data_IF_756633044728
#
_entry.id   IF_756633044728
#
_cell.length_a   1.000
_cell.length_b   1.000
_cell.length_c   1.000
_cell.angle_alpha   90.00
_cell.angle_beta   90.00
_cell.angle_gamma   90.00
#
_symmetry.space_group_name_H-M   'P 1'
#
loop_
_entity.id
_entity.type
_entity.pdbx_description
1 polymer ?
#
# COMPACT_ATOMS: atom_id res chain seq x y z
N UNK A 1 16.29 0.49 0.15
CA UNK A 1 16.58 0.98 -1.28
C UNK A 1 17.67 0.66 -2.00
N UNK A 2 17.03 -0.12 -3.06
CA UNK A 2 18.45 -0.26 -3.98
C UNK A 2 18.87 0.20 -4.99
N UNK A 3 17.55 0.99 -5.58
CA UNK A 3 17.50 2.07 -6.81
C UNK A 3 18.14 3.49 -6.48
N UNK A 4 18.65 4.42 -6.76
CA UNK A 4 19.08 5.29 -6.86
C UNK A 4 18.91 6.40 -7.70
N UNK A 5 17.48 6.02 -8.48
CA UNK A 5 17.23 7.16 -9.26
C UNK A 5 17.68 8.09 -9.83
N UNK A 6 18.87 7.44 -10.61
CA UNK A 6 19.96 8.62 -11.05
C UNK A 6 18.99 8.84 -12.65
N UNK A 7 18.65 8.44 -13.05
CA UNK A 7 17.84 8.63 -14.34
C UNK A 7 16.61 9.47 -14.29
N UNK A 8 16.05 9.60 -13.99
CA UNK A 8 14.57 10.60 -13.28
C UNK A 8 15.30 12.10 -13.08
N UNK A 9 14.68 12.85 -12.83
CA UNK A 9 14.71 14.00 -12.18
C UNK A 9 13.92 13.98 -10.68
N UNK A 10 14.29 15.05 -9.28
CA UNK A 10 13.36 14.91 -8.52
C UNK A 10 11.91 15.62 -8.61
N UNK A 11 12.42 16.71 -9.68
CA UNK A 11 10.65 17.60 -10.10
C UNK A 11 10.31 17.07 -10.97
N UNK A 12 10.59 15.79 -11.57
CA UNK A 12 9.45 15.14 -12.64
C UNK A 12 8.59 14.38 -11.67
N UNK A 13 9.45 13.32 -10.57
CA UNK A 13 8.65 12.90 -9.75
C UNK A 13 7.51 13.53 -8.99
N UNK A 14 7.98 15.09 -8.13
CA UNK A 14 7.26 15.54 -7.60
C UNK A 14 5.81 15.78 -8.43
N UNK A 15 6.07 16.27 -9.91
CA UNK A 15 5.16 16.58 -11.02
C UNK A 15 3.91 15.27 -10.86
N UNK A 16 4.39 13.79 -11.11
CA UNK A 16 3.74 12.90 -10.90
C UNK A 16 2.77 13.12 -9.43
N UNK A 17 3.70 13.11 -8.50
CA UNK A 17 2.65 12.37 -6.71
C UNK A 17 2.37 13.46 -6.75
N UNK A 18 2.37 15.12 -7.39
CA UNK A 18 1.43 16.16 -6.64
C UNK A 18 0.28 16.62 -7.68
N UNK A 19 0.10 16.62 -9.30
CA UNK A 19 -0.27 17.28 -9.77
C UNK A 19 -1.17 15.56 -10.62
N UNK A 20 -0.76 14.26 -10.75
CA UNK A 20 -1.22 13.92 -11.50
C UNK A 20 -1.41 11.97 -10.66
N UNK A 21 -1.64 12.52 -9.41
CA UNK A 21 -2.08 11.41 -8.42
C UNK A 21 -3.43 10.87 -8.50
N UNK A 22 -3.47 9.55 -8.78
CA UNK A 22 -5.00 9.19 -9.23
C UNK A 22 -5.78 9.04 -8.03
N UNK A 23 -5.36 9.21 -7.03
CA UNK A 23 -5.76 9.20 -5.62
C UNK A 23 -6.20 10.60 -5.07
N UNK A 24 -6.08 11.65 -5.50
CA UNK A 24 -6.15 12.95 -5.47
C UNK A 24 -6.85 13.24 -6.32
N UNK A 25 -7.13 12.81 -7.70
CA UNK A 25 -7.91 13.54 -9.12
C UNK A 25 -9.05 12.79 -8.60
N UNK A 26 -9.50 11.32 -7.97
CA UNK A 26 -10.40 11.07 -7.80
C UNK A 26 -11.17 11.43 -6.62
N UNK A 27 -10.59 11.15 -5.58
CA UNK A 27 -10.85 12.29 -4.25
C UNK A 27 -12.17 13.47 -4.76
N UNK A 28 -11.59 14.35 -5.58
CA UNK A 28 -11.84 15.88 -5.77
C UNK A 28 -13.22 15.76 -6.48
N UNK A 29 -12.69 14.60 -7.47
CA UNK A 29 -14.41 14.08 -8.46
C UNK A 29 -15.19 13.98 -7.82
N UNK A 30 -15.09 12.88 -6.13
CA UNK A 30 -16.17 12.33 -5.50
C UNK A 30 -16.81 13.56 -5.09
N UNK A 31 -16.10 14.63 -4.23
CA UNK A 31 -16.38 15.85 -3.76
C UNK A 31 -17.08 16.87 -4.21
N UNK A 32 -16.73 17.05 -5.74
CA UNK A 32 -17.12 18.06 -6.54
C UNK A 32 -18.32 17.58 -7.42
N UNK A 33 -18.89 16.46 -7.47
CA UNK A 33 -20.13 15.78 -7.66
C UNK A 33 -20.85 15.38 -6.64
N UNK A 34 -20.58 15.61 -5.34
CA UNK A 34 -21.10 15.61 -3.82
C UNK A 34 -21.78 14.12 -3.87
N UNK A 35 -20.31 13.33 -4.18
CA UNK A 35 -20.87 11.22 -4.22
C UNK A 35 -20.88 10.75 -2.77
N UNK A 36 -19.92 12.03 -1.77
CA UNK A 36 -19.01 11.67 -0.42
C UNK A 36 -18.98 13.00 0.33
N UNK A 37 -18.84 13.06 1.68
CA UNK A 37 -18.27 14.10 2.11
C UNK A 37 -16.81 13.79 2.57
N UNK A 38 -16.06 15.52 3.19
CA UNK A 38 -14.64 15.41 3.43
C UNK A 38 -14.25 14.14 4.38
N UNK A 39 -15.45 14.00 5.78
CA UNK A 39 -15.17 13.62 6.82
C UNK A 39 -15.48 11.94 6.57
N UNK A 40 -16.14 11.49 5.39
CA UNK A 40 -16.10 9.97 5.19
C UNK A 40 -14.72 9.70 4.70
N UNK A 41 -14.31 9.97 3.65
CA UNK A 41 -12.88 10.25 2.76
C UNK A 41 -11.80 10.05 3.82
N UNK A 42 -11.85 10.89 5.04
CA UNK A 42 -10.72 11.07 5.74
C UNK A 42 -10.86 9.81 6.91
N UNK A 43 -12.35 9.03 7.27
CA UNK A 43 -12.29 8.17 8.17
C UNK A 43 -11.75 6.91 7.10
N UNK A 44 -12.30 6.84 6.13
CA UNK A 44 -11.35 5.64 4.81
C UNK A 44 -10.12 5.81 5.48
N UNK A 45 -9.05 6.67 4.72
CA UNK A 45 -7.85 6.83 4.87
C UNK A 45 -7.48 6.43 6.23
N UNK A 46 -7.79 6.71 7.61
CA UNK A 46 -7.54 6.86 8.67
C UNK A 46 -7.84 4.62 8.92
N UNK A 47 -9.15 4.71 8.43
CA UNK A 47 -9.13 2.89 8.31
C UNK A 47 -8.40 2.36 7.89
N UNK A 48 -7.60 2.82 6.50
CA UNK A 48 -6.56 1.83 6.05
C UNK A 48 -5.30 2.13 6.50
N UNK A 49 -5.03 3.00 6.80
CA UNK A 49 -3.97 3.14 7.63
C UNK A 49 -3.80 2.20 8.99
N UNK A 50 -4.82 1.70 9.75
CA UNK A 50 -5.28 1.33 10.55
C UNK A 50 -5.29 -0.20 10.38
N UNK A 51 -5.42 -0.63 9.34
CA UNK A 51 -5.33 -1.86 8.59
C UNK A 51 -3.80 -2.25 8.20
N UNK A 52 -3.26 -1.17 7.90
CA UNK A 52 -1.46 -1.12 7.14
C UNK A 52 -0.47 -1.36 8.79
N UNK A 53 -1.32 -0.83 9.64
CA UNK A 53 -0.41 -0.63 10.92
C UNK A 53 -0.45 -2.12 11.61
N UNK A 54 -1.67 -2.67 11.91
CA UNK A 54 -1.83 -3.61 12.27
C UNK A 54 -1.32 -5.24 11.42
N UNK A 55 -1.02 -4.87 9.79
CA UNK A 55 -0.73 -6.02 9.05
C UNK A 55 0.80 -5.37 9.43
N UNK A 56 1.39 -4.77 9.67
CA UNK A 56 3.17 -4.80 9.48
C UNK A 56 3.39 -5.36 11.38
N UNK A 57 2.51 -4.71 12.13
CA UNK A 57 2.90 -5.75 13.43
C UNK A 57 2.63 -7.03 13.44
N UNK A 58 1.42 -7.55 12.77
CA UNK A 58 1.73 -9.28 12.63
C UNK A 58 2.58 -9.56 11.96
N UNK A 59 2.92 -8.88 10.74
CA UNK A 59 4.05 -9.21 10.38
C UNK A 59 5.56 -9.17 11.10
N UNK A 60 5.99 -8.32 11.44
CA UNK A 60 7.26 -8.15 12.48
C UNK A 60 7.19 -8.91 13.76
N UNK A 61 5.92 -9.45 14.43
CA UNK A 61 5.50 -10.16 15.61
C UNK A 61 5.82 -11.84 15.38
N UNK A 62 5.43 -12.00 13.83
CA UNK A 62 5.35 -13.37 13.64
C UNK A 62 6.70 -13.98 13.68
N UNK A 63 7.04 -15.40 14.17
CA UNK A 63 7.98 -16.24 14.84
C UNK A 63 8.76 -16.11 12.77
N UNK A 64 10.29 -16.30 13.34
CA UNK A 64 11.10 -17.12 11.67
C UNK A 64 10.04 -18.55 11.27
N UNK A 65 10.23 -18.63 10.01
CA UNK A 65 10.06 -19.62 9.68
C UNK A 65 10.72 -20.64 10.10
N UNK A 66 10.14 -22.53 10.58
CA UNK A 66 11.08 -23.50 10.97
C UNK A 66 11.71 -23.62 9.51
N UNK A 67 13.56 -24.39 10.02
CA UNK A 67 14.19 -24.98 9.18
C UNK A 67 13.67 -26.22 8.54
N UNK A 68 12.41 -27.27 9.15
CA UNK A 68 11.76 -28.16 8.26
C UNK A 68 11.07 -27.62 7.25
N UNK A 69 10.40 -25.88 7.43
CA UNK A 69 9.42 -25.38 6.46
C UNK A 69 10.35 -25.56 5.15
N UNK A 70 11.47 -25.04 4.88
CA UNK A 70 12.19 -25.08 3.84
C UNK A 70 12.19 -26.42 2.58
N UNK A 71 11.44 -27.43 3.06
CA UNK A 71 10.91 -28.72 2.12
C UNK A 71 9.76 -28.50 2.13
N UNK A 72 8.78 -27.94 2.40
CA UNK A 72 7.18 -27.97 2.09
C UNK A 72 6.73 -27.28 0.89
N UNK A 73 5.89 -27.88 0.40
CA UNK A 73 5.53 -27.26 -0.86
C UNK A 73 6.11 -27.59 -1.85
N UNK A 74 7.08 -28.60 -2.00
CA UNK A 74 8.28 -29.29 -2.52
C UNK A 74 7.13 -30.32 -3.78
N UNK A 75 6.50 -30.88 -3.34
CA UNK A 75 5.80 -31.89 -4.09
C UNK A 75 4.25 -31.74 -3.80
N UNK A 76 3.45 -31.51 -4.53
CA UNK A 76 1.69 -31.77 -4.17
C UNK A 76 1.46 -33.16 -3.90
N UNK A 77 0.93 -33.48 -2.29
CA UNK A 77 0.12 -34.82 -2.24
C UNK A 77 -0.58 -35.23 -3.31
N UNK A 78 -0.46 -35.99 -4.07
CA UNK A 78 -1.38 -37.28 -5.30
C UNK A 78 -2.61 -37.38 -3.86
N UNK A 79 -3.61 -37.27 -4.03
CA UNK A 79 -5.21 -37.27 -3.71
C UNK A 79 -4.92 -38.83 -3.37
#
# INVERSE_FOLDING_TARGET
MGDPERYRTPDEVKRWQNEEDPIGIYHKYLLDNKITSVEELDGLEKSAEEEVQDAVQYAESSPEPEARDLFKYLYVEAE
#
